data_IF_009122259776
#
_entry.id   IF_009122259776
#
_cell.length_a   1.000
_cell.length_b   1.000
_cell.length_c   1.000
_cell.angle_alpha   90.00
_cell.angle_beta   90.00
_cell.angle_gamma   90.00
#
_symmetry.space_group_name_H-M   'P 1'
#
loop_
_entity.id
_entity.type
_entity.pdbx_description
1 polymer ?
#
# COMPACT_ATOMS: atom_id res chain seq x y z
N UNK A 1 13.04 21.51 10.44
CA UNK A 1 13.58 20.44 10.03
C UNK A 1 12.80 19.18 10.31
N UNK A 2 12.32 18.45 9.36
CA UNK A 2 11.77 16.97 9.77
C UNK A 2 12.89 15.91 10.07
N UNK A 3 13.90 16.19 9.22
CA UNK A 3 14.93 15.40 9.39
C UNK A 3 16.10 15.46 10.41
N UNK A 4 17.37 14.38 10.63
CA UNK A 4 18.60 15.12 10.74
C UNK A 4 19.19 15.43 9.88
N UNK A 5 20.62 15.96 9.52
CA UNK A 5 21.30 16.54 8.72
C UNK A 5 21.80 15.03 8.12
N UNK A 6 22.40 13.86 8.89
CA UNK A 6 22.50 12.48 8.38
C UNK A 6 21.36 12.06 7.38
N UNK A 7 20.02 12.20 7.88
CA UNK A 7 18.87 11.88 7.17
C UNK A 7 18.79 12.36 5.88
N UNK A 8 18.44 13.63 5.77
CA UNK A 8 18.58 14.27 4.76
C UNK A 8 19.54 13.63 3.40
N UNK A 9 21.22 13.85 4.08
CA UNK A 9 21.96 13.18 3.30
C UNK A 9 21.88 11.85 2.40
N UNK A 10 20.93 10.87 3.40
CA UNK A 10 20.57 10.26 2.89
C UNK A 10 19.76 9.92 1.99
N UNK A 11 18.04 10.38 2.21
CA UNK A 11 17.24 11.01 1.32
C UNK A 11 17.86 11.39 0.27
N UNK A 12 18.85 12.59 0.11
CA UNK A 12 18.87 13.09 -0.97
C UNK A 12 19.94 12.30 -1.74
N UNK A 13 20.91 11.42 -1.30
CA UNK A 13 21.56 10.33 -2.21
C UNK A 13 21.00 9.22 -2.92
N UNK A 14 19.53 8.96 -2.26
CA UNK A 14 19.09 8.10 -2.78
C UNK A 14 17.79 8.59 -3.62
N UNK A 15 17.39 9.38 -3.27
CA UNK A 15 16.61 10.38 -5.18
C UNK A 15 17.17 10.47 -6.30
N UNK A 16 18.62 10.81 -5.79
CA UNK A 16 19.85 10.93 -7.10
C UNK A 16 19.87 9.63 -7.78
N UNK A 17 19.88 8.93 -6.79
CA UNK A 17 20.35 7.45 -7.47
C UNK A 17 19.41 6.89 -7.86
N UNK A 18 18.44 6.68 -7.66
CA UNK A 18 16.76 6.31 -8.14
C UNK A 18 16.10 7.51 -9.51
N UNK A 19 17.00 8.54 -9.93
CA UNK A 19 16.80 9.72 -10.90
C UNK A 19 15.77 10.26 -10.54
N UNK A 20 15.10 11.16 -9.41
CA UNK A 20 14.09 11.91 -8.91
C UNK A 20 14.66 12.94 -8.62
N UNK A 21 14.03 14.37 -9.70
CA UNK A 21 14.08 15.68 -8.65
C UNK A 21 14.19 15.51 -7.32
N UNK A 22 15.52 16.54 -6.56
CA UNK A 22 15.85 17.02 -5.53
C UNK A 22 14.53 17.96 -4.73
N UNK A 23 13.58 18.80 -6.35
CA UNK A 23 13.27 19.87 -5.68
C UNK A 23 11.67 19.00 -5.41
N UNK A 24 11.67 17.87 -5.06
CA UNK A 24 10.51 16.88 -5.06
C UNK A 24 10.54 16.88 -3.22
N UNK A 25 11.42 16.66 -2.54
CA UNK A 25 11.95 16.56 -1.50
C UNK A 25 11.51 17.84 -0.62
N UNK A 26 11.01 18.89 -1.21
CA UNK A 26 10.92 20.19 -0.67
C UNK A 26 9.58 20.16 -0.81
N UNK A 27 8.57 19.94 -2.03
CA UNK A 27 7.04 20.15 -2.48
C UNK A 27 6.35 19.04 -2.11
N UNK A 28 6.39 17.67 -1.82
CA UNK A 28 5.84 16.40 -2.07
C UNK A 28 5.94 16.17 -0.17
N UNK A 29 4.68 15.80 0.51
CA UNK A 29 4.77 15.22 1.86
C UNK A 29 5.57 13.84 1.67
N UNK A 30 6.41 13.38 2.66
CA UNK A 30 7.05 12.41 2.84
C UNK A 30 6.66 11.08 2.19
N UNK A 31 5.29 11.03 3.15
CA UNK A 31 4.55 9.77 2.20
C UNK A 31 4.63 9.58 0.68
N UNK A 32 4.04 10.58 0.13
CA UNK A 32 4.33 10.26 -1.44
C UNK A 32 5.85 9.96 -2.02
N UNK A 33 6.85 10.82 -1.10
CA UNK A 33 7.58 10.66 -1.56
C UNK A 33 8.37 8.74 -1.11
N UNK A 34 7.90 8.27 -0.09
CA UNK A 34 8.19 6.74 0.04
C UNK A 34 7.45 6.09 -1.34
N UNK A 35 6.33 6.99 -1.73
CA UNK A 35 5.97 5.87 -2.88
C UNK A 35 6.30 5.58 -4.12
N UNK A 36 7.08 7.11 -4.26
CA UNK A 36 8.09 7.36 -5.61
C UNK A 36 9.69 6.98 -5.45
N UNK A 37 9.61 6.83 -4.19
CA UNK A 37 10.98 6.29 -4.04
C UNK A 37 11.22 4.45 -3.60
N UNK A 38 10.33 3.67 -3.91
CA UNK A 38 10.40 2.14 -3.47
C UNK A 38 10.49 2.04 -4.85
N UNK A 39 10.99 0.19 -4.99
CA UNK A 39 11.19 -0.80 -5.99
C UNK A 39 10.61 -0.34 -7.60
N UNK A 40 9.18 -0.36 -7.01
CA UNK A 40 8.63 -0.15 -8.34
C UNK A 40 8.66 1.05 -9.30
N UNK A 41 9.74 2.32 -8.82
CA UNK A 41 10.16 3.16 -9.39
C UNK A 41 11.53 3.04 -10.42
N UNK A 42 12.16 2.04 -9.27
CA UNK A 42 13.80 1.82 -9.41
C UNK A 42 13.64 0.60 -10.65
N UNK A 43 12.33 -0.15 -10.48
CA UNK A 43 12.25 -1.11 -12.17
C UNK A 43 12.10 -0.59 -13.18
N UNK A 44 11.36 0.89 -13.21
CA UNK A 44 11.36 1.85 -14.46
C UNK A 44 12.48 2.71 -14.91
N UNK A 45 13.18 3.15 -14.00
CA UNK A 45 14.59 3.86 -13.93
C UNK A 45 15.62 2.68 -14.96
N UNK A 46 16.13 1.49 -14.32
CA UNK A 46 16.86 0.78 -14.35
C UNK A 46 17.18 0.13 -16.32
N UNK A 47 16.15 0.66 -17.25
CA UNK A 47 16.24 0.09 -18.79
C UNK A 47 16.18 -1.20 -18.68
N UNK A 48 16.04 -2.72 -17.58
CA UNK A 48 15.74 -3.77 -17.60
C UNK A 48 14.22 -3.81 -18.34
N UNK A 49 13.90 -4.64 -19.42
CA UNK A 49 12.85 -4.61 -20.31
C UNK A 49 11.99 -5.69 -19.36
N UNK A 50 12.19 -6.17 -17.95
CA UNK A 50 11.74 -6.67 -17.31
C UNK A 50 10.52 -6.03 -17.16
N UNK A 51 9.12 -5.87 -17.62
CA UNK A 51 7.79 -5.02 -17.43
C UNK A 51 7.49 -5.88 -15.83
N UNK A 52 7.73 -4.80 -15.12
CA UNK A 52 7.67 -4.55 -13.84
C UNK A 52 5.87 -4.09 -13.85
N UNK A 53 4.71 -5.02 -14.46
CA UNK A 53 3.36 -4.64 -14.33
C UNK A 53 2.66 -4.87 -12.99
N UNK A 54 1.93 -3.51 -12.68
CA UNK A 54 1.13 -2.96 -11.74
C UNK A 54 -0.10 -3.85 -11.89
N UNK A 55 -0.30 -4.71 -10.79
CA UNK A 55 -1.71 -5.47 -10.72
C UNK A 55 -2.88 -4.39 -10.89
N UNK A 56 -2.83 -3.17 -10.61
CA UNK A 56 -4.14 -1.83 -10.33
C UNK A 56 -4.06 -1.72 -11.41
N UNK A 57 -2.93 -1.50 -12.47
CA UNK A 57 -2.85 -1.04 -13.58
C UNK A 57 -3.72 -2.19 -14.44
N UNK A 58 -3.57 -3.73 -14.86
CA UNK A 58 -3.93 -4.72 -15.15
C UNK A 58 -5.13 -4.37 -15.34
N UNK A 59 -5.86 -4.58 -13.57
CA UNK A 59 -7.07 -4.90 -13.59
C UNK A 59 -8.03 -3.79 -14.28
N UNK A 60 -7.57 -2.64 -14.07
CA UNK A 60 -8.38 -1.41 -14.75
C UNK A 60 -8.04 -1.52 -16.24
N UNK A 61 -7.01 -1.99 -16.57
CA UNK A 61 -6.80 -2.09 -18.42
C UNK A 61 -8.24 -3.33 -18.55
N UNK A 62 -8.09 -4.60 -18.01
CA UNK A 62 -9.23 -4.81 -18.12
C UNK A 62 -10.83 -4.78 -18.35
N UNK A 63 -11.20 -4.13 -16.92
CA UNK A 63 -11.80 -3.52 -16.55
C UNK A 63 -12.63 -2.46 -17.69
N UNK A 64 -11.72 -1.49 -18.82
CA UNK A 64 -12.09 -1.19 -19.47
C UNK A 64 -12.03 -1.25 -20.74
N UNK A 65 -11.35 -2.30 -20.90
CA UNK A 65 -11.40 -3.19 -22.26
C UNK A 65 -12.96 -3.98 -22.30
N UNK A 66 -13.35 -4.52 -21.22
CA UNK A 66 -14.34 -4.81 -20.96
C UNK A 66 -15.56 -3.88 -20.84
N UNK A 67 -15.52 -2.83 -20.88
CA UNK A 67 -16.55 -1.67 -20.40
C UNK A 67 -17.36 -1.63 -19.38
N UNK A 68 -16.42 -2.27 -18.43
CA UNK A 68 -16.98 -2.64 -16.84
C UNK A 68 -16.89 -1.37 -16.29
N UNK A 69 -18.04 -0.72 -15.75
CA UNK A 69 -18.09 0.65 -14.44
C UNK A 69 -17.14 0.40 -13.76
N UNK A 70 -16.15 1.38 -13.17
CA UNK A 70 -15.28 1.35 -12.35
C UNK A 70 -15.70 2.40 -11.39
N UNK A 71 -15.38 1.78 -10.04
CA UNK A 71 -16.24 2.46 -9.05
C UNK A 71 -15.19 2.55 -7.38
N UNK A 72 -14.95 3.33 -6.96
CA UNK A 72 -13.87 3.30 -5.62
C UNK A 72 -14.93 2.93 -4.32
N UNK A 73 -14.12 2.38 -3.19
CA UNK A 73 -14.24 1.83 -2.03
C UNK A 73 -14.65 3.06 -1.12
N UNK A 74 -13.50 4.59 -1.51
CA UNK A 74 -13.50 5.30 -0.68
C UNK A 74 -12.76 6.45 -2.02
N UNK A 75 -12.69 8.12 -1.55
CA UNK A 75 -12.24 8.75 -2.10
C UNK A 75 -10.21 9.32 -2.60
N UNK A 76 -10.12 9.76 -3.37
CA UNK A 76 -8.90 9.95 -2.72
C UNK A 76 -8.34 10.95 -1.88
N UNK A 77 -9.45 11.70 -1.42
CA UNK A 77 -9.71 12.65 -0.43
C UNK A 77 -9.29 12.17 1.02
N UNK A 78 -10.26 11.29 0.99
CA UNK A 78 -10.52 10.41 1.96
C UNK A 78 -8.91 9.81 2.68
N UNK A 79 -8.57 9.37 1.82
CA UNK A 79 -7.16 8.43 1.45
C UNK A 79 -6.22 9.66 2.20
N UNK A 80 -5.99 10.33 1.39
CA UNK A 80 -5.38 11.30 2.26
C UNK A 80 -5.31 12.66 3.15
N UNK A 81 -6.43 12.56 3.63
CA UNK A 81 -6.91 12.62 5.09
C UNK A 81 -6.11 11.79 6.10
N UNK A 82 -6.12 10.47 6.07
CA UNK A 82 -5.75 9.38 6.54
C UNK A 82 -3.99 9.78 7.07
N UNK A 83 -3.25 10.42 5.71
CA UNK A 83 -2.00 10.35 5.98
C UNK A 83 -1.94 11.41 6.32
N UNK A 84 -3.07 12.99 6.09
CA UNK A 84 -2.75 13.76 6.89
C UNK A 84 -2.68 14.05 8.51
N UNK A 85 -3.37 12.85 9.14
CA UNK A 85 -3.40 12.95 10.59
C UNK A 85 -2.35 12.13 11.18
N UNK A 86 -1.10 12.15 10.10
CA UNK A 86 -0.24 11.18 10.84
C UNK A 86 1.11 12.41 10.11
N UNK A 87 1.71 12.90 12.37
CA UNK A 87 2.39 13.71 11.93
C UNK A 87 3.84 13.95 10.72
N UNK A 88 4.10 14.89 9.98
CA UNK A 88 5.42 14.80 8.96
C UNK A 88 6.93 14.24 9.49
N UNK A 89 6.74 14.55 10.93
CA UNK A 89 7.95 14.18 11.22
C UNK A 89 8.32 12.64 11.85
N UNK A 90 6.91 11.99 12.01
CA UNK A 90 6.72 10.25 11.90
C UNK A 90 6.99 10.46 10.03
N UNK A 91 6.03 10.55 9.38
CA UNK A 91 6.23 10.46 7.66
C UNK A 91 7.53 10.45 7.30
N UNK A 92 8.32 11.20 8.03
CA UNK A 92 9.63 11.26 7.10
C UNK A 92 10.59 10.75 7.92
N UNK A 93 10.31 10.10 9.05
CA UNK A 93 10.69 9.15 9.46
C UNK A 93 10.83 7.36 8.89
N UNK A 94 9.47 7.54 8.75
CA UNK A 94 8.90 6.18 8.00
C UNK A 94 9.67 6.14 6.25
N UNK A 95 9.81 7.41 5.73
CA UNK A 95 10.75 7.50 4.68
C UNK A 95 12.26 6.98 4.62
N UNK A 96 12.46 7.69 5.48
CA UNK A 96 14.32 7.12 5.80
C UNK A 96 14.00 5.62 6.18
N UNK A 97 13.26 5.34 7.27
CA UNK A 97 13.18 3.84 7.39
C UNK A 97 12.90 2.77 6.54
N UNK A 98 12.28 3.58 5.15
CA UNK A 98 11.63 2.84 4.01
C UNK A 98 13.54 2.61 3.23
N UNK A 99 13.75 3.68 2.90
CA UNK A 99 15.17 3.69 2.23
C UNK A 99 16.69 3.35 2.98
N UNK A 100 16.46 2.98 3.96
CA UNK A 100 17.37 2.02 4.84
C UNK A 100 17.44 0.90 4.50
N UNK A 101 15.73 0.12 4.62
CA UNK A 101 15.43 -0.86 4.94
C UNK A 101 15.72 -1.71 3.37
N UNK A 102 15.64 -1.01 2.72
CA UNK A 102 16.38 -0.82 0.73
C UNK A 102 17.27 -1.55 0.55
N UNK A 103 18.13 -0.23 1.32
CA UNK A 103 20.22 -0.53 1.34
C UNK A 103 20.24 -1.80 2.29
N UNK A 104 19.47 -2.83 3.19
CA UNK A 104 19.50 -3.89 3.73
C UNK A 104 19.09 -4.69 3.17
N UNK A 105 19.57 -5.92 1.96
CA UNK A 105 18.80 -7.19 1.85
C UNK A 105 18.45 -7.96 2.90
N UNK A 106 17.33 -7.87 3.87
CA UNK A 106 16.71 -7.98 4.62
C UNK A 106 15.90 -9.61 4.48
N UNK A 107 15.99 -10.29 3.19
CA UNK A 107 14.81 -10.56 2.53
C UNK A 107 13.45 -10.66 2.65
N UNK A 108 12.96 -9.28 3.10
CA UNK A 108 11.49 -9.11 3.40
C UNK A 108 10.97 -9.37 2.70
N UNK A 109 10.91 -8.35 1.57
CA UNK A 109 10.18 -8.12 0.31
C UNK A 109 10.34 -9.64 -0.62
N UNK A 110 11.17 -10.47 -0.55
CA UNK A 110 11.23 -11.50 -1.23
C UNK A 110 10.03 -13.02 -0.26
N UNK A 111 10.14 -12.97 0.89
CA UNK A 111 8.87 -13.35 2.05
C UNK A 111 7.76 -12.61 1.65
N UNK A 112 7.58 -11.26 1.23
CA UNK A 112 6.29 -10.76 1.47
C UNK A 112 5.46 -11.49 -0.06
N UNK A 113 6.78 -11.96 -0.77
CA UNK A 113 5.90 -11.84 -2.59
C UNK A 113 5.72 -13.54 -2.02
N UNK A 114 6.27 -14.47 -1.41
CA UNK A 114 6.46 -15.96 -1.05
C UNK A 114 4.85 -15.94 -0.57
N UNK A 115 5.17 -15.09 0.59
CA UNK A 115 3.52 -15.01 1.19
C UNK A 115 2.19 -15.14 0.04
N UNK A 116 1.70 -13.91 -0.60
CA UNK A 116 1.12 -13.71 -1.23
C UNK A 116 0.83 -14.60 -2.13
N UNK A 117 1.96 -14.89 -2.89
CA UNK A 117 1.69 -16.17 -3.62
C UNK A 117 1.04 -17.96 -2.98
N UNK A 118 1.95 -17.36 -1.63
CA UNK A 118 1.24 -19.05 -1.08
C UNK A 118 0.06 -18.76 -0.56
N UNK A 119 -1.11 -17.43 -1.04
CA UNK A 119 -2.16 -17.06 -0.10
C UNK A 119 -2.18 -17.08 1.14
N UNK A 120 -1.21 -16.55 1.81
CA UNK A 120 -1.08 -16.87 3.01
C UNK A 120 -1.24 -15.61 4.13
N UNK A 121 -2.81 -15.19 3.97
CA UNK A 121 -3.17 -13.88 4.90
C UNK A 121 -2.37 -14.12 6.05
N UNK A 122 -2.40 -15.46 7.01
CA UNK A 122 -1.99 -14.68 8.31
C UNK A 122 -0.10 -14.76 8.57
N UNK A 123 0.18 -15.34 7.51
CA UNK A 123 1.65 -14.39 7.40
C UNK A 123 1.70 -13.10 7.13
N UNK A 124 1.26 -12.94 6.10
CA UNK A 124 1.07 -11.24 5.43
C UNK A 124 0.54 -10.01 6.01
N UNK A 125 -0.50 -10.92 7.41
CA UNK A 125 -0.47 -9.75 8.27
C UNK A 125 0.50 -9.89 9.69
N UNK A 126 0.84 -10.57 9.70
CA UNK A 126 2.26 -10.52 10.95
C UNK A 126 3.19 -9.91 10.15
N UNK A 127 3.57 -9.93 9.10
CA UNK A 127 4.55 -9.02 8.28
C UNK A 127 4.33 -7.43 8.71
N UNK A 128 2.84 -7.28 8.55
CA UNK A 128 2.18 -5.57 8.87
C UNK A 128 1.87 -5.06 10.06
N UNK A 129 1.89 -5.81 10.93
CA UNK A 129 1.86 -5.88 12.25
C UNK A 129 3.51 -5.25 12.90
N UNK A 130 4.71 -5.87 12.41
CA UNK A 130 5.82 -5.84 12.57
C UNK A 130 6.16 -4.46 12.76
N UNK A 131 6.32 -3.48 13.77
CA UNK A 131 6.90 -2.21 13.62
C UNK A 131 8.09 -2.07 13.10
N UNK A 132 8.63 -3.06 12.57
CA UNK A 132 9.54 -2.44 11.55
C UNK A 132 9.46 -2.16 9.91
N UNK A 133 7.86 -2.55 9.54
CA UNK A 133 7.24 -2.66 8.72
C UNK A 133 6.88 -1.16 8.19
N UNK A 134 7.77 0.15 8.79
CA UNK A 134 7.49 1.13 8.01
C UNK A 134 6.16 2.01 8.25
N UNK A 135 4.90 0.83 8.89
CA UNK A 135 3.75 1.40 9.39
C UNK A 135 2.89 0.97 10.37
N UNK A 136 4.09 0.75 11.37
CA UNK A 136 3.63 0.08 12.70
C UNK A 136 3.88 1.32 13.93
N UNK A 137 2.49 0.89 14.12
CA UNK A 137 1.32 1.78 15.41
C UNK A 137 0.60 2.88 14.45
N UNK A 138 0.43 2.42 12.93
CA UNK A 138 -0.92 3.52 11.95
C UNK A 138 -1.60 2.66 11.44
N UNK A 139 -1.76 1.10 11.74
CA UNK A 139 -2.50 0.13 11.00
C UNK A 139 -4.00 0.19 11.42
N UNK A 140 -4.19 0.78 12.74
CA UNK A 140 -5.94 1.01 12.79
C UNK A 140 -5.82 2.31 11.40
N UNK A 141 -5.47 3.45 11.46
CA UNK A 141 -5.87 4.33 10.47
C UNK A 141 -5.54 3.98 9.22
N UNK A 142 -4.88 3.01 8.81
CA UNK A 142 -4.37 2.85 7.49
C UNK A 142 -4.95 1.50 6.98
N UNK A 143 -5.07 0.87 7.72
CA UNK A 143 -6.59 -0.48 7.37
C UNK A 143 -7.36 -0.93 8.05
N UNK A 144 -7.60 -0.81 9.58
CA UNK A 144 -8.87 -1.09 10.22
C UNK A 144 -10.15 0.26 9.78
N UNK A 145 -9.54 1.09 9.90
CA UNK A 145 -10.83 2.27 10.10
C UNK A 145 -11.30 2.49 8.39
N UNK A 146 -10.46 2.23 7.19
CA UNK A 146 -11.00 1.81 5.82
C UNK A 146 -11.63 0.53 5.65
N UNK A 147 -11.06 -0.83 6.08
CA UNK A 147 -11.92 -2.07 5.88
C UNK A 147 -13.36 -1.87 6.35
N UNK A 148 -13.17 -1.33 7.69
CA UNK A 148 -14.88 -1.27 8.29
C UNK A 148 -15.82 0.02 7.12
N UNK A 149 -14.98 1.30 6.78
CA UNK A 149 -15.88 1.92 6.12
C UNK A 149 -16.17 1.45 5.08
N UNK A 150 -15.06 0.70 4.34
CA UNK A 150 -15.55 -0.34 3.36
C UNK A 150 -16.88 -0.86 3.10
N UNK A 151 -17.04 -1.71 4.17
CA UNK A 151 -17.66 -3.28 4.49
C UNK A 151 -19.45 -2.83 3.76
N UNK A 152 -19.76 -1.50 4.38
CA UNK A 152 -21.33 -0.76 4.06
C UNK A 152 -21.26 -0.26 2.82
N UNK A 153 -20.40 0.32 2.16
CA UNK A 153 -20.52 0.10 0.83
C UNK A 153 -20.35 -0.89 -0.27
N UNK A 154 -19.37 -2.01 0.19
CA UNK A 154 -19.48 -3.16 -0.84
C UNK A 154 -20.86 -3.94 -0.24
N UNK A 155 -21.53 -3.50 0.69
CA UNK A 155 -22.86 -4.25 1.00
C UNK A 155 -24.35 -3.94 -0.10
N UNK A 156 -23.91 -2.41 -0.26
CA UNK A 156 -24.67 -1.85 -0.84
C UNK A 156 -24.33 -1.95 -2.75
N UNK A 157 -23.33 -2.13 -2.87
CA UNK A 157 -22.86 -2.71 -4.33
C UNK A 157 -22.97 -3.69 -4.78
N UNK A 158 -22.88 -4.90 -3.65
CA UNK A 158 -23.43 -6.18 -3.79
C UNK A 158 -24.80 -6.41 -4.18
N UNK A 159 -25.61 -5.67 -3.55
CA UNK A 159 -27.18 -5.66 -3.32
C UNK A 159 -27.24 -5.05 -5.02
N UNK A 160 -27.13 -3.93 -5.21
CA UNK A 160 -27.33 -3.57 -6.57
C UNK A 160 -26.71 -4.67 -7.84
N UNK A 161 -25.77 -5.15 -7.82
CA UNK A 161 -25.19 -6.00 -9.21
C UNK A 161 -23.64 -6.82 -8.53
N UNK A 162 -23.85 -8.07 -9.06
CA UNK A 162 -22.33 -8.75 -9.30
C UNK A 162 -21.01 -7.86 -9.23
N UNK A 163 -20.46 -7.96 -7.97
CA UNK A 163 -19.23 -6.33 -7.94
C UNK A 163 -18.09 -7.18 -7.58
N UNK A 164 -16.95 -7.26 -8.95
CA UNK A 164 -15.57 -7.52 -8.34
C UNK A 164 -14.74 -6.32 -7.83
N UNK A 165 -14.74 -7.27 -6.49
CA UNK A 165 -13.29 -5.99 -5.65
C UNK A 165 -12.09 -6.28 -6.01
N UNK A 166 -11.47 -5.48 -6.14
CA UNK A 166 -10.16 -5.78 -6.00
C UNK A 166 -9.11 -4.16 -4.60
N UNK A 167 -8.75 -4.92 -3.93
CA UNK A 167 -8.06 -4.59 -2.77
C UNK A 167 -6.58 -5.02 -2.26
N UNK A 168 -6.09 -4.42 -2.05
CA UNK A 168 -4.42 -4.75 -1.28
C UNK A 168 -4.22 -5.74 -0.46
N UNK A 169 -3.99 -6.92 -0.44
CA UNK A 169 -4.09 -8.18 0.36
C UNK A 169 -3.66 -7.75 2.23
N UNK A 170 -2.63 -7.10 2.18
CA UNK A 170 -2.73 -6.22 4.09
C UNK A 170 -4.40 -6.14 4.37
N UNK A 171 -5.32 -5.79 2.93
CA UNK A 171 -6.74 -5.34 3.64
C UNK A 171 -7.63 -6.94 4.19
N UNK A 172 -6.91 -8.02 4.08
CA UNK A 172 -7.45 -9.14 3.71
C UNK A 172 -7.68 -9.96 5.07
N UNK A 173 -6.43 -9.61 5.84
CA UNK A 173 -6.22 -10.52 7.16
C UNK A 173 -6.61 -10.26 8.57
N UNK A 174 -6.94 -10.72 9.66
CA UNK A 174 -7.00 -10.52 10.56
C UNK A 174 -8.39 -10.20 10.91
N UNK A 175 -8.49 -10.07 12.32
CA UNK A 175 -10.11 -10.00 12.72
C UNK A 175 -11.07 -8.46 12.30
N UNK A 176 -9.62 -7.67 12.02
CA UNK A 176 -10.26 -5.87 11.07
C UNK A 176 -10.15 -6.53 9.79
N UNK A 177 -9.88 -7.39 9.11
CA UNK A 177 -9.37 -7.81 7.40
C UNK A 177 -10.18 -7.79 7.24
N UNK A 178 -11.18 -6.78 6.08
CA UNK A 178 -12.44 -7.33 4.65
C UNK A 178 -12.77 -8.81 4.82
N UNK A 179 -12.18 -10.19 5.16
CA UNK A 179 -12.66 -11.09 5.11
C UNK A 179 -13.87 -11.33 6.33
N UNK A 180 -13.37 -11.00 7.41
CA UNK A 180 -13.59 -11.41 9.02
C UNK A 180 -14.86 -10.16 8.71
N UNK A 181 -14.79 -8.67 8.11
CA UNK A 181 -15.67 -7.93 8.61
C UNK A 181 -16.57 -8.53 7.73
N UNK A 182 -16.69 -8.80 6.55
CA UNK A 182 -17.43 -9.60 5.75
C UNK A 182 -18.60 -10.79 6.33
N UNK A 183 -18.20 -11.33 7.11
CA UNK A 183 -18.75 -12.91 7.72
C UNK A 183 -18.95 -11.87 8.88
N UNK A 184 -18.53 -11.22 9.69
CA UNK A 184 -19.44 -10.15 10.51
C UNK A 184 -20.72 -9.65 10.38
N UNK A 185 -20.15 -9.11 9.11
CA UNK A 185 -22.01 -8.89 8.51
C UNK A 185 -22.91 -9.82 7.83
N UNK A 186 -22.47 -10.87 7.76
CA UNK A 186 -23.63 -11.66 8.01
C UNK A 186 -23.13 -12.46 5.99
N UNK A 187 -21.95 -12.30 5.57
CA UNK A 187 -22.08 -12.47 4.52
C UNK A 187 -20.92 -14.11 4.38
N UNK A 188 -21.43 -15.15 3.35
CA UNK A 188 -20.48 -16.45 3.48
C UNK A 188 -19.85 -15.85 2.29
N UNK A 189 -18.31 -15.92 2.96
CA UNK A 189 -17.14 -15.91 2.70
C UNK A 189 -16.43 -17.39 2.08
N UNK A 190 -16.25 -17.72 0.48
CA UNK A 190 -15.68 -18.91 0.11
C UNK A 190 -14.71 -18.30 -0.61
N UNK A 191 -13.79 -19.16 -0.25
CA UNK A 191 -12.22 -19.14 -1.30
C UNK A 191 -12.22 -19.67 -2.55
N UNK A 192 -12.22 -18.79 -3.46
CA UNK A 192 -11.97 -19.55 -4.78
C UNK A 192 -10.55 -20.21 -4.94
N UNK A 193 -10.55 -21.72 -5.23
CA UNK A 193 -9.38 -22.33 -5.40
C UNK A 193 -8.47 -22.66 -7.18
#
# INVERSE_FOLDING_TARGET
DLLSEEDYKLVEAHFEEVGLPLMFLERIKPMFLSALGGEDMISMGSGDDSQVVSYEMELMQMAQQRKLPIEGLETAEYQMSMFDSIPYTVQAKMLVETIKSEKTDSGQFAKMVELYKNQDLQGMQGMMEDESSGIGGYEDLLLVRRNRNWIPVMGEMMVAKPTFFAVGAGHLGGDEGVVALLREAGYVVKPLR
#
